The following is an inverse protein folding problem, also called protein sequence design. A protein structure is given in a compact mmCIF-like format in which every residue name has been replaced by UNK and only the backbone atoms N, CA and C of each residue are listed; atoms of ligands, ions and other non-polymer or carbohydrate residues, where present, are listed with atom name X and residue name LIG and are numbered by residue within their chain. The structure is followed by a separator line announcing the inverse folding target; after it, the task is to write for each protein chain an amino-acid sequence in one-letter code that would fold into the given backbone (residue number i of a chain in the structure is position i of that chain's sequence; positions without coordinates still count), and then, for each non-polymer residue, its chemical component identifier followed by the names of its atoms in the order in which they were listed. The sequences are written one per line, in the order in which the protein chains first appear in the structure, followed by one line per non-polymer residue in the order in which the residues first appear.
data_IF_377674618526
#
_entry.id   IF_377674618526
#
_cell.length_a   1.000
_cell.length_b   1.000
_cell.length_c   1.000
_cell.angle_alpha   90.00
_cell.angle_beta   90.00
_cell.angle_gamma   90.00
#
_symmetry.space_group_name_H-M   'P 1'
#
loop_
_entity.id
_entity.type
_entity.pdbx_description
1 polymer ?
#
# COMPACT_ATOMS: atom_id res chain seq x y z
N UNK A 1 18.49 -34.81 72.44
CA UNK A 1 19.93 -34.70 72.37
C UNK A 1 20.09 -35.44 71.45
N UNK A 2 20.83 -34.80 69.63
CA UNK A 2 21.54 -35.28 69.02
C UNK A 2 20.81 -35.41 67.26
N UNK A 3 21.23 -34.38 66.37
CA UNK A 3 20.62 -34.65 64.97
C UNK A 3 21.35 -35.96 64.09
N UNK A 4 20.67 -36.30 63.17
CA UNK A 4 21.55 -36.18 61.81
C UNK A 4 20.71 -36.06 60.94
N UNK A 5 20.92 -34.66 59.84
CA UNK A 5 20.53 -34.36 58.91
C UNK A 5 20.58 -35.93 57.69
N UNK A 6 19.68 -36.05 56.92
CA UNK A 6 19.71 -36.69 55.42
C UNK A 6 18.66 -35.69 54.21
N UNK A 7 19.47 -35.09 53.08
CA UNK A 7 18.72 -34.48 52.18
C UNK A 7 18.07 -34.77 51.37
N UNK A 8 16.79 -33.42 50.94
CA UNK A 8 16.06 -33.95 50.18
C UNK A 8 16.74 -33.01 48.63
N UNK A 9 17.26 -34.15 47.80
CA UNK A 9 17.51 -33.46 46.07
C UNK A 9 15.96 -33.31 45.35
N UNK A 10 15.94 -31.90 45.46
CA UNK A 10 14.96 -31.76 44.51
C UNK A 10 15.16 -31.29 43.23
N UNK A 11 15.28 -32.31 42.17
CA UNK A 11 15.64 -31.93 40.74
C UNK A 11 14.81 -30.92 39.61
N UNK A 12 15.14 -29.96 39.53
CA UNK A 12 14.77 -28.28 38.90
C UNK A 12 14.91 -29.12 37.83
N UNK A 13 13.82 -29.68 36.77
CA UNK A 13 14.29 -29.96 35.20
C UNK A 13 13.65 -28.45 34.75
N UNK A 14 15.03 -27.67 33.98
CA UNK A 14 15.14 -26.68 33.11
C UNK A 14 14.85 -26.84 31.65
N UNK A 15 12.79 -26.58 31.52
CA UNK A 15 12.91 -26.72 30.30
C UNK A 15 13.40 -25.37 29.20
N UNK A 16 14.52 -26.15 28.68
CA UNK A 16 14.89 -25.09 27.76
C UNK A 16 13.94 -25.12 26.15
N UNK A 17 13.19 -24.32 27.01
CA UNK A 17 12.49 -23.41 25.41
C UNK A 17 13.56 -23.10 24.19
N UNK A 18 13.37 -24.34 23.33
CA UNK A 18 14.38 -23.97 22.05
C UNK A 18 13.78 -22.59 21.20
N UNK A 19 13.64 -21.45 21.55
CA UNK A 19 13.52 -20.63 20.21
C UNK A 19 13.20 -21.24 18.67
N UNK A 20 12.39 -21.81 18.31
CA UNK A 20 12.06 -22.20 17.07
C UNK A 20 12.56 -20.72 16.12
N UNK A 21 13.63 -20.70 15.15
CA UNK A 21 14.37 -20.05 14.56
C UNK A 21 13.32 -20.89 12.98
N UNK A 22 12.02 -20.42 12.58
CA UNK A 22 12.15 -20.34 11.38
C UNK A 22 12.56 -19.47 10.39
N UNK A 23 13.13 -19.80 9.19
CA UNK A 23 13.85 -19.47 8.14
C UNK A 23 12.57 -18.35 7.55
N UNK A 24 12.94 -16.80 7.88
CA UNK A 24 11.97 -15.44 7.43
C UNK A 24 12.26 -15.38 5.89
N UNK A 25 12.71 -16.60 4.80
CA UNK A 25 12.68 -16.53 3.67
C UNK A 25 11.50 -16.47 3.01
N UNK A 26 10.69 -16.20 2.42
CA UNK A 26 9.72 -16.40 1.61
C UNK A 26 10.45 -17.02 -0.14
N UNK A 27 10.13 -17.70 -0.57
CA UNK A 27 10.74 -18.10 -1.52
C UNK A 27 9.41 -18.33 -2.43
N UNK A 28 9.31 -17.55 -3.77
CA UNK A 28 8.09 -17.83 -4.58
C UNK A 28 8.08 -17.14 -5.49
N UNK A 29 6.95 -17.71 -6.24
CA UNK A 29 7.99 -17.97 -8.19
C UNK A 29 6.35 -17.62 -8.52
N UNK A 30 6.31 -16.38 -10.06
CA UNK A 30 5.52 -15.88 -10.32
C UNK A 30 5.23 -16.50 -11.83
N UNK A 31 4.20 -16.31 -12.95
CA UNK A 31 3.73 -17.04 -14.07
C UNK A 31 4.61 -15.97 -15.32
N UNK A 32 5.33 -15.09 -14.74
CA UNK A 32 6.14 -14.47 -15.40
C UNK A 32 7.01 -13.50 -14.51
N UNK A 33 8.11 -12.40 -15.39
CA UNK A 33 8.72 -11.46 -14.60
C UNK A 33 7.57 -10.21 -14.91
N UNK A 34 7.86 -8.91 -13.95
CA UNK A 34 7.19 -7.76 -13.72
C UNK A 34 7.79 -6.93 -14.90
N UNK A 35 7.20 -6.38 -15.39
CA UNK A 35 7.88 -5.41 -16.49
C UNK A 35 8.22 -4.43 -16.48
N UNK A 36 8.04 -3.66 -15.37
CA UNK A 36 8.15 -2.29 -14.74
C UNK A 36 8.19 -2.40 -13.08
N UNK A 37 8.86 -1.37 -12.12
CA UNK A 37 8.54 -0.91 -11.16
C UNK A 37 7.60 0.30 -10.46
N UNK A 38 7.44 0.82 -12.02
CA UNK A 38 6.25 1.64 -11.54
C UNK A 38 4.68 1.67 -11.39
N UNK A 39 4.35 1.52 -10.11
CA UNK A 39 2.90 1.41 -9.99
C UNK A 39 1.85 1.83 -11.06
N UNK A 40 2.05 2.66 -11.66
CA UNK A 40 0.73 3.29 -12.58
C UNK A 40 1.27 3.04 -14.16
N UNK A 41 2.12 2.25 -14.58
CA UNK A 41 2.70 1.94 -15.96
C UNK A 41 1.90 0.68 -16.46
N UNK A 42 1.95 -0.44 -15.89
CA UNK A 42 1.53 -1.61 -16.59
C UNK A 42 0.42 -1.97 -14.70
N UNK A 43 -1.13 -2.23 -15.71
CA UNK A 43 -2.19 -3.10 -14.92
C UNK A 43 -2.10 -4.16 -15.59
N UNK A 44 -1.23 -5.26 -15.31
CA UNK A 44 -1.35 -6.58 -15.31
C UNK A 44 -0.99 -7.55 -14.48
N UNK A 45 -0.89 -8.95 -14.35
CA UNK A 45 -0.80 -9.83 -12.70
C UNK A 45 0.79 -9.51 -11.94
N UNK A 46 1.45 -10.00 -12.99
CA UNK A 46 2.99 -10.18 -12.30
C UNK A 46 3.30 -9.10 -11.68
N UNK A 47 3.68 -7.29 -12.24
CA UNK A 47 3.47 -6.15 -11.84
C UNK A 47 3.03 -6.04 -10.75
N UNK A 48 1.51 -6.20 -10.69
CA UNK A 48 0.99 -5.63 -9.30
C UNK A 48 1.25 -6.47 -8.49
N UNK A 49 1.94 -7.51 -8.72
CA UNK A 49 1.82 -8.73 -7.55
C UNK A 49 3.19 -8.17 -6.88
N UNK A 50 4.38 -7.74 -7.95
CA UNK A 50 5.53 -7.12 -7.55
C UNK A 50 5.09 -6.37 -6.48
N UNK A 51 4.84 -4.89 -7.48
CA UNK A 51 4.17 -3.76 -6.95
C UNK A 51 3.37 -3.67 -5.46
N UNK A 52 2.66 -4.32 -5.61
CA UNK A 52 2.23 -4.60 -4.20
C UNK A 52 3.05 -4.89 -3.04
N UNK A 53 4.27 -5.46 -2.84
CA UNK A 53 5.01 -5.93 -2.08
C UNK A 53 5.98 -4.79 -1.44
N UNK A 54 5.79 -3.51 -2.24
CA UNK A 54 6.47 -2.38 -2.38
C UNK A 54 5.51 -1.01 -1.70
N UNK A 55 4.29 -0.80 -2.50
CA UNK A 55 3.34 0.27 -2.16
C UNK A 55 1.95 -0.14 -1.73
N UNK A 56 1.54 0.74 -1.23
CA UNK A 56 -0.14 0.61 -0.40
C UNK A 56 -0.91 1.19 -0.84
N UNK A 57 -2.25 0.82 -1.26
CA UNK A 57 -3.35 2.13 -2.02
C UNK A 57 -4.00 2.50 -0.59
N UNK A 58 -5.19 3.27 -1.00
CA UNK A 58 -6.23 3.70 -0.21
C UNK A 58 -6.95 2.42 1.10
N UNK A 59 -7.63 1.32 -0.07
CA UNK A 59 -8.29 0.58 0.25
C UNK A 59 -7.98 -0.97 -0.32
N UNK A 60 -7.45 -2.14 0.67
CA UNK A 60 -7.37 -2.98 0.43
C UNK A 60 -8.13 -4.39 0.14
N UNK A 61 -8.11 -5.39 -0.12
CA UNK A 61 -8.96 -6.58 -0.04
C UNK A 61 -8.21 -7.86 0.96
N UNK A 62 -9.50 -8.36 1.51
CA UNK A 62 -8.44 -9.21 2.13
C UNK A 62 -8.72 -10.60 1.64
N UNK A 63 -8.73 -12.00 2.47
CA UNK A 63 -8.42 -12.87 1.55
C UNK A 63 -10.29 -13.58 1.34
N UNK A 64 -11.04 -12.67 1.92
CA UNK A 64 -12.61 -13.19 1.39
C UNK A 64 -13.18 -12.00 0.77
N UNK A 65 -12.21 -11.75 0.39
CA UNK A 65 -12.26 -10.33 -0.90
C UNK A 65 -12.75 -9.74 -0.28
N UNK A 66 -13.22 -8.80 0.60
CA UNK A 66 -13.99 -7.85 1.56
C UNK A 66 -12.91 -6.21 1.12
N UNK A 67 -13.57 -5.65 0.88
CA UNK A 67 -12.84 -4.15 0.87
C UNK A 67 -12.53 -3.88 2.82
N UNK A 68 -10.91 -3.73 2.66
CA UNK A 68 -10.63 -3.47 4.01
C UNK A 68 -9.71 -2.20 4.18
N UNK A 69 -9.61 -1.52 5.70
CA UNK A 69 -8.48 -0.56 5.76
C UNK A 69 -7.23 -0.83 5.05
N UNK A 70 -6.39 0.38 4.60
CA UNK A 70 -5.22 -0.05 4.01
C UNK A 70 -4.62 1.28 4.39
N UNK A 71 -4.03 2.61 3.74
CA UNK A 71 -3.15 3.90 3.93
C UNK A 71 -4.78 4.61 4.25
N UNK A 72 -5.79 4.07 3.78
CA UNK A 72 -7.14 4.99 4.52
C UNK A 72 -7.92 4.37 5.60
N UNK A 73 -7.74 4.73 6.98
CA UNK A 73 -8.47 4.17 8.22
C UNK A 73 -9.99 3.81 7.84
N UNK A 74 -11.09 4.98 7.17
CA UNK A 74 -11.43 4.51 6.56
C UNK A 74 -12.59 5.68 5.86
N UNK A 75 -13.76 5.32 4.83
CA UNK A 75 -14.02 6.00 3.92
C UNK A 75 -15.53 6.13 3.81
N UNK A 76 -16.63 7.30 3.74
CA UNK A 76 -17.79 7.18 3.43
C UNK A 76 -18.26 7.73 2.16
N UNK A 77 -19.42 7.34 1.96
CA UNK A 77 -19.86 8.13 0.56
C UNK A 77 -20.44 9.46 0.90
N UNK A 78 -20.16 10.24 -0.17
CA UNK A 78 -21.03 11.77 -0.26
C UNK A 78 -21.97 11.83 -1.29
N UNK A 79 -22.64 12.73 -1.01
CA UNK A 79 -23.90 12.96 -2.34
C UNK A 79 -22.56 13.22 -3.72
N UNK A 80 -21.23 13.44 -3.89
CA UNK A 80 -21.38 13.65 -5.05
C UNK A 80 -19.26 13.01 -5.29
N UNK A 81 -19.56 11.91 -4.29
CA UNK A 81 -18.29 10.97 -4.23
C UNK A 81 -18.03 10.41 -2.89
N UNK A 82 -17.02 10.26 -2.65
CA UNK A 82 -15.96 9.76 -1.32
C UNK A 82 -15.07 10.66 -0.85
N UNK A 83 -15.27 10.32 1.02
CA UNK A 83 -14.56 10.91 1.93
C UNK A 83 -13.69 9.97 1.96
N UNK A 84 -12.28 9.92 2.60
CA UNK A 84 -11.46 9.25 2.88
C UNK A 84 -10.62 9.84 4.32
N UNK A 85 -10.73 8.95 4.97
CA UNK A 85 -9.59 9.54 6.40
C UNK A 85 -8.18 8.78 6.21
N UNK A 86 -7.57 9.03 6.53
CA UNK A 86 -5.81 8.39 6.06
C UNK A 86 -5.51 8.51 7.37
N UNK A 87 -4.02 7.61 7.20
CA UNK A 87 -3.65 6.86 8.66
C UNK A 87 -2.44 7.75 8.75
N UNK A 88 -2.23 8.30 10.16
CA UNK A 88 -1.18 9.04 10.80
C UNK A 88 -0.20 8.58 11.23
N UNK A 89 1.03 9.27 11.02
CA UNK A 89 2.12 8.33 10.95
C UNK A 89 2.97 7.47 10.30
N UNK A 90 2.08 7.39 9.33
CA UNK A 90 2.57 6.36 7.83
C UNK A 90 4.23 7.24 7.37
N UNK A 91 5.14 6.66 7.11
CA UNK A 91 6.39 7.08 6.59
C UNK A 91 6.82 6.41 5.29
N UNK A 92 7.42 7.06 4.29
CA UNK A 92 7.59 6.06 2.87
C UNK A 92 9.02 5.92 3.49
N UNK A 93 9.74 5.40 2.65
CA UNK A 93 11.14 4.33 2.95
C UNK A 93 12.24 5.76 3.21
N UNK A 94 12.00 6.96 2.89
CA UNK A 94 12.99 8.20 2.79
C UNK A 94 13.12 8.75 4.35
N UNK A 95 11.80 8.40 5.18
CA UNK A 95 11.30 9.28 6.27
C UNK A 95 10.41 9.99 5.90
N UNK A 96 9.83 10.51 4.61
CA UNK A 96 8.94 11.66 4.57
C UNK A 96 7.72 11.04 5.08
N UNK A 97 7.16 11.88 5.75
CA UNK A 97 5.71 11.66 6.16
C UNK A 97 4.47 11.32 4.98
N UNK A 98 3.35 10.51 4.95
CA UNK A 98 2.29 10.58 3.80
C UNK A 98 1.04 11.07 4.33
N UNK A 99 0.61 11.53 3.37
CA UNK A 99 -0.35 13.27 3.58
C UNK A 99 -1.20 12.90 2.26
N UNK A 100 -2.15 13.84 2.36
CA UNK A 100 -3.33 14.03 1.39
C UNK A 100 -2.50 14.36 0.57
N UNK A 101 -1.28 15.23 0.31
CA UNK A 101 -1.23 15.50 -1.12
C UNK A 101 -0.04 14.53 -1.75
N UNK A 102 0.14 13.57 -1.30
CA UNK A 102 1.08 12.24 -2.19
C UNK A 102 -0.26 11.32 -2.51
N UNK A 103 -1.91 11.27 -2.05
CA UNK A 103 -2.72 10.69 -2.71
C UNK A 103 -3.09 11.51 -3.83
N UNK A 104 -3.14 12.74 -3.78
CA UNK A 104 -3.67 13.85 -4.77
C UNK A 104 -2.81 13.92 -5.98
N UNK A 105 -1.65 13.67 -5.77
CA UNK A 105 -0.40 13.12 -6.94
C UNK A 105 -0.50 12.13 -7.31
N UNK A 106 -0.40 10.84 -6.92
CA UNK A 106 -0.98 9.56 -7.12
C UNK A 106 -1.87 9.02 -8.11
N UNK A 107 -2.99 10.01 -7.67
CA UNK A 107 -4.09 9.84 -8.96
C UNK A 107 -4.25 10.57 -9.80
N UNK A 108 -3.54 12.27 -9.97
CA UNK A 108 -3.06 12.78 -10.99
C UNK A 108 -2.43 12.32 -11.79
N UNK A 109 -1.55 11.21 -11.42
CA UNK A 109 -0.21 10.48 -12.11
C UNK A 109 -1.12 9.19 -12.70
N UNK A 110 -1.94 8.80 -11.77
CA UNK A 110 -2.43 7.50 -12.44
C UNK A 110 -3.71 8.04 -13.90
N UNK A 111 -3.84 8.70 -13.59
CA UNK A 111 -4.85 9.74 -14.82
C UNK A 111 -4.49 10.38 -15.97
N UNK A 112 -2.86 10.34 -15.50
CA UNK A 112 -1.71 9.95 -17.51
C UNK A 112 -2.26 9.34 -18.29
N UNK A 113 -1.99 9.89 -19.51
CA UNK A 113 -2.01 9.22 -20.83
C UNK A 113 -1.34 8.13 -21.03
N UNK A 114 -0.53 8.27 -20.47
CA UNK A 114 0.95 6.55 -20.27
C UNK A 114 0.48 5.40 -19.16
N UNK A 115 -0.89 5.80 -18.71
CA UNK A 115 -1.45 5.42 -17.20
C UNK A 115 -2.20 4.27 -17.44
N UNK A 116 -1.58 2.56 -17.57
CA UNK A 116 -2.88 1.65 -17.57
C UNK A 116 -3.88 1.80 -16.29
N UNK A 117 -3.62 2.58 -15.19
CA UNK A 117 -4.91 2.80 -14.55
C UNK A 117 -5.53 4.06 -14.64
N UNK A 118 -5.78 4.32 -16.13
CA UNK A 118 -6.47 5.50 -15.67
C UNK A 118 -8.00 5.40 -15.96
N UNK A 119 -8.27 4.45 -16.32
CA UNK A 119 -9.85 3.90 -16.53
C UNK A 119 -10.67 3.86 -15.24
N UNK A 120 -9.79 3.47 -14.44
CA UNK A 120 -9.66 2.81 -12.74
C UNK A 120 -10.61 4.18 -11.86
N UNK A 121 -9.26 5.01 -12.57
CA UNK A 121 -9.68 6.44 -11.89
C UNK A 121 -10.65 7.71 -12.39
N UNK A 122 -10.83 7.57 -13.76
CA UNK A 122 -11.18 8.73 -14.70
C UNK A 122 -12.62 9.10 -14.61
N UNK A 123 -13.38 8.80 -13.38
CA UNK A 123 -14.26 9.16 -12.81
C UNK A 123 -14.66 10.15 -11.76
N UNK A 124 -12.97 10.31 -11.25
CA UNK A 124 -12.74 10.93 -9.93
C UNK A 124 -12.65 12.27 -10.86
N UNK A 125 -13.57 13.65 -10.91
CA UNK A 125 -13.29 14.72 -11.25
C UNK A 125 -12.07 15.53 -10.68
N UNK A 126 -12.36 15.17 -9.30
CA UNK A 126 -11.67 16.26 -8.78
C UNK A 126 -11.20 15.69 -6.91
N UNK A 127 -10.07 15.70 -6.48
CA UNK A 127 -9.73 15.81 -5.29
C UNK A 127 -9.59 17.22 -4.47
N UNK A 128 -10.46 16.75 -3.14
CA UNK A 128 -10.22 17.97 -2.31
C UNK A 128 -9.75 17.56 -1.05
N UNK A 129 -8.48 18.18 -1.10
CA UNK A 129 -7.75 17.99 0.17
C UNK A 129 -8.74 19.02 1.32
N UNK A 130 -9.37 18.07 2.19
CA UNK A 130 -10.11 18.93 3.38
C UNK A 130 -8.78 19.25 4.61
N UNK A 131 -7.63 18.16 5.13
CA UNK A 131 -6.52 18.38 5.35
C UNK A 131 -5.58 17.34 5.49
N UNK A 132 -4.47 17.02 6.40
CA UNK A 132 -3.37 16.81 5.98
C UNK A 132 -3.74 15.28 6.04
N UNK A 133 -4.93 14.94 6.31
CA UNK A 133 -5.17 13.40 6.47
C UNK A 133 -6.78 12.94 6.74
N UNK A 134 -7.37 14.13 5.91
CA UNK A 134 -8.89 13.66 4.90
C UNK A 134 -8.37 14.61 3.81
N UNK A 135 -9.09 13.41 2.41
CA UNK A 135 -9.33 13.45 1.04
C UNK A 135 -10.88 13.35 0.75
N UNK A 136 -11.03 13.84 0.13
CA UNK A 136 -12.25 14.01 -0.55
C UNK A 136 -12.08 13.52 -2.41
N UNK A 137 -12.54 11.93 -2.69
CA UNK A 137 -12.93 12.23 -4.29
C UNK A 137 -14.20 12.65 -4.73
N UNK A 138 -14.01 13.42 -5.58
CA UNK A 138 -14.94 14.08 -5.96
C UNK A 138 -15.51 13.25 -7.83
N UNK A 139 -16.23 12.59 -7.87
CA UNK A 139 -17.23 11.85 -9.00
C UNK A 139 -18.09 12.42 -9.77
N UNK A 140 -17.57 12.11 -11.20
CA UNK A 140 -18.50 13.21 -12.74
C UNK A 140 -19.50 11.89 -12.69
N UNK A 141 -20.56 12.16 -12.12
CA UNK A 141 -21.72 11.01 -11.63
C UNK A 141 -21.38 9.94 -9.99
N UNK A 142 -22.61 9.35 -10.25
CA UNK A 142 -22.73 8.10 -9.52
C UNK A 142 -21.41 7.08 -9.58
N UNK A 143 -20.65 6.79 -8.43
CA UNK A 143 -19.65 5.83 -8.77
C UNK A 143 -19.61 4.91 -7.21
N UNK A 144 -21.03 4.22 -7.24
CA UNK A 144 -21.01 3.58 -5.71
C UNK A 144 -19.58 2.92 -5.82
N UNK A 145 -18.99 2.16 -6.45
CA UNK A 145 -17.81 0.97 -6.72
C UNK A 145 -16.62 1.71 -6.64
N UNK A 146 -16.51 3.21 -6.07
CA UNK A 146 -15.13 3.36 -6.35
C UNK A 146 -14.30 3.06 -5.65
N UNK A 147 -14.40 2.70 -4.14
CA UNK A 147 -13.52 1.75 -3.50
C UNK A 147 -12.70 0.58 -4.21
N UNK A 148 -13.54 -0.05 -4.52
CA UNK A 148 -13.47 -1.83 -5.23
C UNK A 148 -12.56 -1.42 -6.36
N UNK A 149 -12.44 -0.23 -7.03
CA UNK A 149 -11.38 0.35 -8.34
C UNK A 149 -10.43 0.52 -7.53
N UNK A 150 -9.52 1.37 -6.73
CA UNK A 150 -8.97 1.59 -5.89
C UNK A 150 -7.70 0.86 -5.10
N UNK A 151 -8.53 -0.52 -5.27
CA UNK A 151 -7.45 -1.45 -4.76
C UNK A 151 -5.47 -1.54 -5.28
N UNK A 152 -5.73 -1.33 -6.19
CA UNK A 152 -4.45 -1.82 -7.14
C UNK A 152 -3.35 -0.17 -7.34
N UNK A 153 -4.61 1.22 -7.11
CA UNK A 153 -4.23 2.36 -7.03
C UNK A 153 -3.38 2.71 -5.84
N UNK A 154 -2.28 2.34 -5.96
CA UNK A 154 -0.64 2.85 -5.02
C UNK A 154 -0.42 4.31 -4.94
N UNK A 155 -0.29 4.75 -3.99
CA UNK A 155 0.26 5.88 -3.07
C UNK A 155 1.92 5.97 -3.63
N UNK A 156 2.43 6.95 -4.21
CA UNK A 156 3.73 7.20 -4.50
C UNK A 156 3.84 8.64 -3.36
N UNK A 157 5.25 8.78 -2.94
CA UNK A 157 6.12 9.84 -2.27
C UNK A 157 5.71 11.10 -3.62
N UNK A 158 5.26 12.14 -3.34
CA UNK A 158 5.35 13.01 -4.35
C UNK A 158 6.29 14.28 -4.14
N UNK A 159 7.01 14.52 -2.99
CA UNK A 159 8.44 14.75 -3.03
C UNK A 159 9.61 14.46 -3.61
N UNK A 160 9.92 13.05 -3.68
CA UNK A 160 10.70 12.07 -3.98
C UNK A 160 10.29 12.36 -5.51
N UNK A 161 9.11 12.16 -5.84
CA UNK A 161 8.54 11.95 -7.31
C UNK A 161 8.98 13.39 -8.21
N UNK A 162 8.78 14.34 -7.84
CA UNK A 162 9.29 15.38 -8.40
C UNK A 162 10.45 16.32 -8.08
N UNK A 163 11.37 15.95 -7.12
CA UNK A 163 12.75 15.45 -7.16
C UNK A 163 13.58 15.03 -8.03
N UNK A 164 13.10 13.62 -8.41
CA UNK A 164 13.52 12.55 -9.42
C UNK A 164 13.16 13.11 -11.21
N UNK A 165 12.22 13.82 -11.32
CA UNK A 165 11.49 13.79 -12.07
C UNK A 165 10.60 12.46 -13.15
N UNK A 166 9.76 12.15 -12.04
CA UNK A 166 9.11 10.80 -11.87
C UNK A 166 7.60 11.67 -11.59
N UNK A 167 7.18 12.46 -12.16
CA UNK A 167 5.82 12.90 -11.85
C UNK A 167 5.19 12.42 -13.02
N UNK A 168 5.43 11.75 -13.66
CA UNK A 168 4.56 10.52 -14.73
C UNK A 168 4.57 9.22 -14.65
N UNK A 169 3.76 8.71 -15.27
CA UNK A 169 4.43 6.69 -15.41
C UNK A 169 5.05 6.55 -16.76
N UNK A 170 6.31 5.99 -16.08
CA UNK A 170 6.81 5.36 -17.28
C UNK A 170 6.10 5.36 -18.71
N UNK A 171 6.17 5.59 -20.09
CA UNK A 171 5.62 5.03 -21.03
C UNK A 171 6.59 4.04 -21.49
N UNK A 172 5.64 2.68 -20.91
CA UNK A 172 6.36 1.38 -21.40
C UNK A 172 6.60 1.10 -23.06
N UNK A 173 5.05 1.59 -23.90
CA UNK A 173 5.07 1.35 -24.84
C UNK A 173 6.31 2.18 -25.71
N UNK A 174 6.84 3.29 -25.05
CA UNK A 174 7.44 4.00 -25.76
C UNK A 174 9.04 3.36 -25.48
N UNK A 175 9.62 2.92 -24.67
CA UNK A 175 10.61 1.48 -24.01
C UNK A 175 11.37 3.03 -23.19
N UNK A 176 11.03 3.86 -22.58
CA UNK A 176 10.88 4.56 -21.80
C UNK A 176 11.97 4.28 -20.90
N UNK A 177 13.14 4.46 -20.55
CA UNK A 177 13.95 4.30 -18.67
C UNK A 177 13.81 5.68 -17.87
N UNK A 178 13.29 4.89 -16.79
CA UNK A 178 12.94 6.34 -15.57
C UNK A 178 13.58 5.54 -14.01
N UNK A 179 13.31 6.70 -13.32
CA UNK A 179 13.34 6.50 -12.16
C UNK A 179 12.15 5.57 -11.38
N UNK A 180 10.94 5.92 -11.92
CA UNK A 180 10.11 5.30 -11.21
C UNK A 180 10.15 3.63 -10.82
#
# INVERSE_FOLDING_TARGET
MNFCKLAKLSSVALIMATTANAENVLRWTSQGDALTMDPHSQNESPTIAFNGQIYEALVARDIEMNLVPELAESWTASPDGWTFKLRQGVTFHDGADFTAEDVVFSFNRALEESSDYKEQVKTVSSIEVIDDYTVKLVTAGANPILPNTLTNVYIMDSGWAKANGVEKPQDFAAEEETFS
#
